data_IF_626340364455
#
_entry.id   IF_626340364455
#
_cell.length_a   1.000
_cell.length_b   1.000
_cell.length_c   1.000
_cell.angle_alpha   90.00
_cell.angle_beta   90.00
_cell.angle_gamma   90.00
#
_symmetry.space_group_name_H-M   'P 1'
#
loop_
_entity.id
_entity.type
_entity.pdbx_description
1 polymer ?
#
# COMPACT_ATOMS: atom_id res chain seq x y z
N UNK A 1 5.73 26.90 -7.08
CA UNK A 1 5.25 26.00 -8.42
C UNK A 1 3.79 25.61 -8.35
N UNK A 2 3.13 25.72 -9.57
CA UNK A 2 1.47 25.18 -9.45
C UNK A 2 1.64 24.09 -10.22
N UNK A 3 0.75 23.04 -9.52
CA UNK A 3 0.57 21.94 -9.49
C UNK A 3 -0.89 21.27 -10.15
N UNK A 4 -1.11 21.69 -11.72
CA UNK A 4 -2.57 22.02 -11.89
C UNK A 4 -3.05 20.79 -13.02
N UNK A 5 -2.07 20.08 -13.25
CA UNK A 5 -2.16 19.03 -14.04
C UNK A 5 -2.43 17.68 -12.91
N UNK A 6 -4.00 17.11 -13.47
CA UNK A 6 -4.29 15.61 -12.63
C UNK A 6 -3.29 14.68 -13.10
N UNK A 7 -2.15 13.93 -12.45
CA UNK A 7 -1.51 12.81 -13.01
C UNK A 7 -2.58 11.72 -12.99
N UNK A 8 -2.14 10.73 -14.44
CA UNK A 8 -2.43 10.02 -14.46
C UNK A 8 -2.25 8.61 -13.65
N UNK A 9 -2.75 8.49 -12.81
CA UNK A 9 -2.44 7.80 -11.03
C UNK A 9 -3.18 7.40 -10.65
N UNK A 10 -3.68 6.33 -10.57
CA UNK A 10 -4.73 5.51 -9.88
C UNK A 10 -4.67 5.56 -8.50
N UNK A 11 -4.19 6.58 -7.34
CA UNK A 11 -4.15 6.22 -6.05
C UNK A 11 -5.57 5.65 -5.53
N UNK A 12 -5.65 4.86 -4.58
CA UNK A 12 -7.09 4.55 -4.40
C UNK A 12 -7.19 4.71 -2.72
N UNK A 13 -8.34 4.29 -1.93
CA UNK A 13 -8.87 4.87 -0.11
C UNK A 13 -8.05 3.63 -0.02
N UNK A 14 -7.08 3.90 1.56
CA UNK A 14 -6.31 3.36 2.13
C UNK A 14 -4.78 2.80 1.32
N UNK A 15 -4.25 3.59 0.30
CA UNK A 15 -2.95 2.72 0.00
C UNK A 15 -2.06 3.77 0.85
N UNK A 16 -0.89 2.93 1.23
CA UNK A 16 0.30 3.20 1.74
C UNK A 16 1.04 3.83 0.30
N UNK A 17 1.13 5.26 1.10
CA UNK A 17 2.63 5.79 -0.21
C UNK A 17 3.05 6.20 0.63
N UNK A 18 4.80 6.37 -0.01
CA UNK A 18 6.08 6.60 0.65
C UNK A 18 5.86 8.26 -0.06
N UNK A 19 6.33 8.77 0.76
CA UNK A 19 7.15 10.38 0.22
C UNK A 19 8.15 11.09 0.38
N UNK A 20 8.74 11.08 -0.58
CA UNK A 20 10.12 12.21 -0.51
C UNK A 20 10.65 12.92 0.01
N UNK A 21 9.10 14.16 -0.44
CA UNK A 21 9.62 15.43 0.05
C UNK A 21 7.84 16.17 -0.08
N UNK A 22 7.94 17.61 0.83
CA UNK A 22 6.70 18.45 1.04
C UNK A 22 7.38 19.16 -0.07
N UNK A 23 6.48 19.86 -0.74
CA UNK A 23 6.71 21.03 -1.80
C UNK A 23 5.46 21.95 -1.87
N UNK A 24 6.13 23.11 -2.34
CA UNK A 24 4.41 24.43 -1.68
C UNK A 24 4.27 24.84 -2.88
N UNK A 25 2.98 25.25 -3.62
CA UNK A 25 2.36 25.95 -4.37
C UNK A 25 3.18 27.40 -4.17
N UNK A 26 2.98 28.64 -5.50
CA UNK A 26 3.05 29.71 -5.27
C UNK A 26 2.28 30.71 -3.90
N UNK A 27 0.97 29.65 -3.27
CA UNK A 27 0.36 30.23 -2.25
C UNK A 27 0.87 29.78 -1.41
N UNK A 28 1.51 29.28 -1.41
CA UNK A 28 2.33 28.64 0.29
C UNK A 28 1.80 27.18 0.55
N UNK A 29 1.11 26.96 -0.44
CA UNK A 29 -0.11 25.56 -0.01
C UNK A 29 1.11 24.23 0.01
N UNK A 30 0.96 23.50 0.79
CA UNK A 30 1.75 22.15 0.95
C UNK A 30 0.93 21.26 -0.04
N UNK A 31 2.30 20.82 -0.65
CA UNK A 31 1.92 19.18 -1.38
C UNK A 31 3.06 18.03 -0.98
N UNK A 32 2.01 17.17 -1.31
CA UNK A 32 3.18 15.68 -0.82
C UNK A 32 3.66 15.47 -2.36
N UNK A 33 5.22 15.06 -2.19
CA UNK A 33 5.97 14.43 -3.02
C UNK A 33 6.33 13.27 -3.22
N UNK A 34 5.33 12.30 -3.62
CA UNK A 34 5.55 10.61 -3.68
C UNK A 34 7.23 10.87 -4.41
N UNK A 35 7.97 9.18 -4.02
CA UNK A 35 9.34 8.66 -4.45
C UNK A 35 8.88 8.73 -6.08
N UNK A 36 7.96 8.31 -6.29
CA UNK A 36 7.65 8.26 -8.27
C UNK A 36 7.08 9.39 -8.73
N UNK A 37 7.64 10.69 -7.85
CA UNK A 37 7.32 11.81 -8.46
C UNK A 37 5.65 12.38 -8.41
N UNK A 38 5.00 11.35 -7.97
CA UNK A 38 3.49 11.90 -8.42
C UNK A 38 3.47 13.16 -6.93
N UNK A 39 2.30 14.31 -7.28
CA UNK A 39 2.10 15.19 -6.11
C UNK A 39 0.78 14.59 -5.79
N UNK A 40 0.53 14.91 -4.47
CA UNK A 40 -0.64 14.49 -3.48
C UNK A 40 -1.02 16.14 -2.78
N UNK A 41 -2.26 15.73 -2.35
CA UNK A 41 -2.81 17.03 -1.30
C UNK A 41 -2.28 16.16 -0.35
N UNK A 42 -1.56 17.78 0.63
CA UNK A 42 -1.21 17.17 1.92
C UNK A 42 -2.21 17.70 2.84
N UNK A 43 -3.48 17.70 2.52
CA UNK A 43 -4.93 18.03 3.22
C UNK A 43 -5.28 16.81 3.72
N UNK A 44 -5.14 16.97 5.42
CA UNK A 44 -5.36 15.95 6.52
C UNK A 44 -6.74 15.39 6.98
N UNK A 45 -7.65 15.90 5.99
CA UNK A 45 -8.69 15.60 5.38
C UNK A 45 -8.90 14.23 4.57
N UNK A 46 -8.04 14.11 4.16
CA UNK A 46 -8.00 12.91 3.01
C UNK A 46 -6.90 12.19 3.35
N UNK A 47 -6.01 12.44 4.26
CA UNK A 47 -4.42 11.96 4.54
C UNK A 47 -4.05 11.97 5.97
N UNK A 48 -3.83 10.91 6.01
CA UNK A 48 -3.10 10.53 7.71
C UNK A 48 -1.70 10.03 7.84
N UNK A 49 -0.56 10.16 8.64
CA UNK A 49 0.45 9.62 8.58
C UNK A 49 0.28 8.42 9.34
N UNK A 50 0.96 7.56 8.32
CA UNK A 50 0.74 5.46 9.22
C UNK A 50 2.12 5.76 10.04
N UNK A 51 1.56 5.00 10.95
CA UNK A 51 2.37 4.92 12.28
C UNK A 51 2.95 3.26 11.76
N UNK A 52 4.59 3.37 11.54
CA UNK A 52 4.99 2.11 11.16
C UNK A 52 5.70 0.65 12.47
N UNK A 53 5.47 2.14 14.14
CA UNK A 53 5.70 1.05 14.69
C UNK A 53 5.98 -0.75 15.23
N UNK A 54 4.98 -0.97 14.36
CA UNK A 54 5.03 -2.44 13.81
C UNK A 54 5.56 -3.38 12.32
N UNK A 55 6.57 -1.78 12.26
CA UNK A 55 7.53 -2.34 10.66
C UNK A 55 8.19 -3.48 10.79
N UNK A 56 7.91 -4.20 11.85
CA UNK A 56 8.85 -5.74 12.14
C UNK A 56 7.78 -6.75 11.79
N UNK A 57 6.45 -6.20 12.21
CA UNK A 57 5.24 -7.37 11.80
C UNK A 57 4.74 -7.28 10.58
N UNK A 58 4.92 -6.14 10.00
CA UNK A 58 3.89 -5.93 8.53
C UNK A 58 4.82 -5.08 8.19
N UNK A 59 4.53 -5.62 6.58
CA UNK A 59 4.79 -4.61 5.16
C UNK A 59 4.15 -3.35 4.72
N UNK A 60 5.10 -2.51 4.86
CA UNK A 60 4.17 -1.13 4.80
C UNK A 60 4.53 -0.27 3.26
N UNK A 61 5.99 -0.62 2.70
CA UNK A 61 7.01 -0.16 1.85
C UNK A 61 6.29 -1.22 0.61
N UNK A 62 5.88 -0.89 -0.89
CA UNK A 62 5.31 -1.45 -1.61
C UNK A 62 6.67 -2.52 -2.21
N UNK A 63 6.74 -3.79 -2.05
CA UNK A 63 7.86 -4.63 -2.30
C UNK A 63 7.17 -4.81 -4.27
N UNK A 64 8.10 -5.75 -4.75
CA UNK A 64 7.51 -6.01 -6.32
C UNK A 64 7.12 -6.89 -6.06
N UNK A 65 7.44 -7.74 -5.33
CA UNK A 65 7.49 -9.09 -5.33
C UNK A 65 7.80 -10.42 -3.61
N UNK A 66 6.82 -10.41 -3.42
CA UNK A 66 6.95 -11.28 -1.96
C UNK A 66 6.90 -12.88 -2.07
N UNK A 67 7.77 -13.50 -1.64
CA UNK A 67 7.82 -15.06 -1.12
C UNK A 67 6.36 -15.34 -0.31
N UNK A 68 5.67 -16.09 -0.30
CA UNK A 68 5.01 -17.35 1.06
C UNK A 68 5.63 -17.99 2.08
N UNK A 69 5.77 -17.58 2.97
CA UNK A 69 6.55 -18.52 4.01
C UNK A 69 6.24 -19.36 5.12
N UNK A 70 4.65 -19.41 4.76
CA UNK A 70 3.82 -20.13 5.64
C UNK A 70 2.75 -19.71 4.93
N UNK A 71 1.85 -21.13 4.81
CA UNK A 71 0.55 -21.36 4.37
C UNK A 71 -0.25 -20.02 4.57
N UNK A 72 -0.91 -19.51 3.50
CA UNK A 72 -1.61 -18.47 3.94
C UNK A 72 -3.31 -18.12 2.74
N UNK A 73 -4.29 -17.10 2.69
CA UNK A 73 -5.12 -17.22 1.80
C UNK A 73 -5.28 -15.83 0.97
N UNK A 74 -5.71 -16.09 -0.01
CA UNK A 74 -5.80 -14.80 -0.61
C UNK A 74 -7.37 -14.06 -1.04
N UNK A 75 -7.97 -13.28 -0.53
CA UNK A 75 -9.32 -12.79 -0.84
C UNK A 75 -9.52 -11.77 -1.91
N UNK A 76 -10.98 -11.64 -1.78
CA UNK A 76 -10.98 -10.68 -3.09
C UNK A 76 -11.15 -9.00 -2.54
N UNK A 77 -10.98 -8.80 -1.22
CA UNK A 77 -11.23 -7.78 -0.57
C UNK A 77 -10.41 -7.74 0.79
N UNK A 78 -9.42 -6.50 1.18
CA UNK A 78 -8.75 -5.91 1.87
C UNK A 78 -8.96 -6.44 3.26
N UNK A 79 -10.10 -6.60 3.45
CA UNK A 79 -10.85 -6.99 5.30
C UNK A 79 -10.67 -8.55 5.04
N UNK A 80 -10.19 -9.30 4.13
CA UNK A 80 -10.64 -10.78 4.55
C UNK A 80 -11.73 -11.03 4.68
N UNK A 81 -12.92 -10.35 4.74
CA UNK A 81 -14.23 -10.52 4.74
C UNK A 81 -14.93 -11.64 3.49
N UNK A 82 -15.59 -12.89 3.65
CA UNK A 82 -16.33 -13.73 2.50
C UNK A 82 -15.25 -14.76 2.53
N UNK A 83 -15.28 -15.76 1.63
CA UNK A 83 -14.24 -17.24 1.42
C UNK A 83 -12.97 -16.56 1.00
N UNK A 84 -12.51 -17.49 1.01
CA UNK A 84 -11.13 -17.29 0.40
C UNK A 84 -11.29 -17.73 -1.08
N UNK A 85 -10.20 -16.97 -2.13
CA UNK A 85 -10.25 -17.36 -3.19
C UNK A 85 -9.60 -18.51 -3.27
N UNK A 86 -8.22 -18.37 -2.85
CA UNK A 86 -7.18 -19.81 -3.06
C UNK A 86 -6.57 -19.52 -1.67
N UNK A 87 -5.86 -20.80 -1.24
CA UNK A 87 -4.83 -20.71 -0.65
C UNK A 87 -3.29 -21.03 -1.29
N UNK A 88 -2.38 -20.14 -0.93
CA UNK A 88 -0.78 -19.86 -1.37
C UNK A 88 0.23 -21.04 -0.52
N UNK A 89 0.53 -21.78 -1.12
CA UNK A 89 1.64 -22.37 -0.68
C UNK A 89 2.99 -22.03 0.03
N UNK A 90 3.78 -22.51 0.45
CA UNK A 90 4.94 -21.74 1.08
C UNK A 90 6.01 -22.11 -0.73
N UNK A 91 6.79 -20.96 -0.29
CA UNK A 91 8.22 -20.78 -1.79
C UNK A 91 7.30 -19.81 -3.18
N UNK A 92 5.69 -19.83 -3.08
CA UNK A 92 4.65 -19.46 -4.41
C UNK A 92 5.37 -17.51 -3.85
N UNK A 93 5.73 -17.51 -5.56
CA UNK A 93 6.19 -15.99 -6.06
C UNK A 93 4.64 -15.40 -6.04
N UNK A 94 4.72 -13.87 -5.53
CA UNK A 94 3.22 -13.26 -5.41
C UNK A 94 3.92 -11.57 -5.82
N UNK A 95 3.48 -11.25 -7.39
CA UNK A 95 4.02 -9.65 -7.54
C UNK A 95 3.21 -9.11 -6.86
N UNK A 96 3.24 -7.71 -6.55
CA UNK A 96 2.37 -6.61 -5.50
C UNK A 96 2.35 -5.45 -6.01
N UNK A 97 0.69 -5.32 -6.34
CA UNK A 97 0.89 -4.04 -6.88
C UNK A 97 1.11 -2.73 -6.40
N UNK A 98 -0.24 -2.86 -5.02
CA UNK A 98 0.31 -1.67 -3.79
C UNK A 98 0.13 -2.26 -2.16
N UNK A 99 0.57 -1.67 -1.07
CA UNK A 99 -0.16 -1.52 0.08
C UNK A 99 -1.22 -0.94 0.10
N UNK A 100 -1.94 -1.62 0.66
CA UNK A 100 -3.11 -1.00 1.29
C UNK A 100 -3.27 -1.58 2.11
N UNK A 101 -4.16 -0.20 3.05
CA UNK A 101 -4.90 -0.42 4.89
C UNK A 101 -6.31 -1.14 4.70
N UNK A 102 -6.61 -2.39 5.46
CA UNK A 102 -7.61 -2.49 5.92
C UNK A 102 -8.32 -0.90 6.66
N UNK A 103 -10.18 -1.60 6.65
CA UNK A 103 -11.15 -0.63 6.93
C UNK A 103 -10.22 -0.36 9.00
N UNK A 104 -9.30 -1.02 9.34
CA UNK A 104 -9.08 -1.29 10.68
C UNK A 104 -7.36 -0.45 10.43
N UNK A 105 -7.05 -0.49 9.52
CA UNK A 105 -5.67 0.43 9.65
C UNK A 105 -4.56 -0.46 9.51
N UNK A 106 -5.28 -1.65 9.09
CA UNK A 106 -4.04 -2.94 8.87
C UNK A 106 -3.27 -3.10 7.87
N UNK A 107 -1.96 -3.23 7.32
CA UNK A 107 -1.51 -3.25 6.01
C UNK A 107 -2.46 -4.58 5.32
N UNK A 108 -1.98 -4.55 3.81
CA UNK A 108 -2.59 -5.86 3.15
C UNK A 108 -1.52 -5.50 1.77
N UNK A 109 -1.23 -6.68 1.36
CA UNK A 109 -0.73 -6.59 0.01
C UNK A 109 -1.95 -6.71 -1.44
N UNK A 110 -2.07 -6.10 -2.14
CA UNK A 110 -2.71 -5.68 -3.55
C UNK A 110 -1.92 -6.94 -4.09
N UNK A 111 -2.34 -8.06 -4.53
CA UNK A 111 -1.60 -8.13 -5.98
C UNK A 111 -1.89 -8.05 -7.29
N UNK A 112 -1.16 -8.27 -8.51
CA UNK A 112 -1.52 -7.55 -10.05
C UNK A 112 -2.64 -8.28 -10.25
N UNK A 113 -3.63 -9.07 -9.60
CA UNK A 113 -4.58 -9.06 -10.19
C UNK A 113 -5.92 -8.66 -9.32
N UNK A 114 -5.93 -7.67 -8.39
CA UNK A 114 -6.37 -7.19 -7.50
C UNK A 114 -7.04 -7.55 -6.45
N UNK A 115 -6.46 -8.57 -6.26
CA UNK A 115 -7.17 -9.15 -4.90
C UNK A 115 -6.15 -8.88 -4.09
N UNK A 116 -6.16 -9.30 -2.47
CA UNK A 116 -5.55 -9.17 -1.14
C UNK A 116 -5.14 -10.40 -0.53
N UNK A 117 -3.84 -10.36 0.28
CA UNK A 117 -3.06 -11.41 0.85
C UNK A 117 -2.75 -10.33 2.19
N UNK A 118 -1.34 -11.48 2.86
CA UNK A 118 -1.63 -11.06 3.82
C UNK A 118 -0.05 -10.05 3.87
N UNK A 119 -0.19 -8.89 4.47
CA UNK A 119 1.10 -8.24 4.71
C UNK A 119 2.22 -8.65 6.04
N UNK A 120 1.78 -9.47 6.65
CA UNK A 120 2.22 -10.01 7.89
C UNK A 120 3.66 -11.17 7.27
N UNK A 121 4.77 -10.55 7.76
CA UNK A 121 6.19 -11.00 8.04
C UNK A 121 6.55 -12.26 8.51
N UNK A 122 5.42 -13.41 9.13
CA UNK A 122 5.52 -14.18 9.51
C UNK A 122 4.63 -15.33 7.97
N UNK A 123 4.06 -14.62 7.29
CA UNK A 123 3.50 -15.56 5.98
C UNK A 123 4.17 -14.97 4.66
N UNK A 124 4.82 -13.59 4.53
CA UNK A 124 5.39 -13.44 3.25
C UNK A 124 6.84 -12.73 3.75
N UNK A 125 8.26 -12.92 3.09
CA UNK A 125 8.65 -11.81 2.82
C UNK A 125 8.99 -11.39 1.44
N UNK A 126 9.30 -9.69 1.49
CA UNK A 126 10.03 -9.06 0.41
C UNK A 126 10.75 -9.78 0.08
N UNK A 127 11.20 -9.80 -1.44
CA UNK A 127 12.36 -9.89 -2.38
C UNK A 127 12.76 -8.74 -2.88
#
# INVERSE_FOLDING_TARGET
MEFEERADANVEIGEIIEIKNIGYTKKNTPRLITVDGLVLTANQKFIYRVATSNSNRYIYEKPEIVIITKECKEYQNRDFSGEALKELKVNEKVAIQKVVASSKGTPRLKTMHGTFITANRNFVKEV
#
